data_IF_274287588898
#
_entry.id   IF_274287588898
#
_cell.length_a   1.000
_cell.length_b   1.000
_cell.length_c   1.000
_cell.angle_alpha   90.00
_cell.angle_beta   90.00
_cell.angle_gamma   90.00
#
_symmetry.space_group_name_H-M   'P 1'
#
loop_
_entity.id
_entity.type
_entity.pdbx_description
1 polymer ?
#
# COMPACT_ATOMS: atom_id res chain seq x y z
N UNK A 1 -31.93 -5.38 -39.04
CA UNK A 1 -30.76 -6.45 -38.71
C UNK A 1 -30.45 -7.38 -40.08
N UNK A 2 -29.32 -7.08 -41.04
CA UNK A 2 -29.19 -8.17 -41.90
C UNK A 2 -28.62 -9.46 -41.72
N UNK A 3 -29.29 -10.82 -41.53
CA UNK A 3 -28.81 -12.05 -41.47
C UNK A 3 -27.79 -12.80 -42.26
N UNK A 4 -26.68 -12.91 -41.89
CA UNK A 4 -25.42 -13.57 -42.85
C UNK A 4 -25.93 -15.30 -42.66
N UNK A 5 -25.72 -15.65 -44.15
CA UNK A 5 -25.67 -16.66 -44.47
C UNK A 5 -24.08 -17.55 -44.66
N UNK A 6 -24.66 -18.12 -43.57
CA UNK A 6 -23.15 -19.45 -43.47
C UNK A 6 -22.44 -20.47 -44.30
N UNK A 7 -23.32 -20.12 -45.21
CA UNK A 7 -23.04 -21.80 -46.36
C UNK A 7 -22.50 -20.83 -47.73
N UNK A 8 -22.11 -19.16 -47.59
CA UNK A 8 -21.17 -18.93 -48.05
C UNK A 8 -19.82 -18.60 -47.89
N UNK A 9 -19.51 -18.70 -46.49
CA UNK A 9 -17.99 -18.53 -46.28
C UNK A 9 -17.20 -19.73 -45.89
N UNK A 10 -18.13 -21.27 -46.37
CA UNK A 10 -16.92 -22.34 -46.07
C UNK A 10 -17.49 -23.36 -46.95
N UNK A 11 -16.55 -23.23 -48.55
CA UNK A 11 -16.32 -23.81 -49.40
C UNK A 11 -16.52 -25.61 -48.92
N UNK A 12 -17.29 -25.93 -49.54
CA UNK A 12 -17.00 -28.14 -49.18
C UNK A 12 -16.03 -28.83 -48.93
N UNK A 13 -14.91 -28.35 -49.70
CA UNK A 13 -13.75 -29.24 -49.42
C UNK A 13 -12.91 -28.25 -48.58
N UNK A 14 -13.42 -26.68 -47.53
CA UNK A 14 -12.73 -26.66 -46.63
C UNK A 14 -13.16 -27.70 -45.25
N UNK A 15 -14.80 -27.96 -45.75
CA UNK A 15 -15.04 -28.88 -44.55
C UNK A 15 -14.22 -30.00 -44.38
N UNK A 16 -14.00 -30.74 -45.91
CA UNK A 16 -13.18 -32.43 -45.87
C UNK A 16 -11.90 -31.93 -45.52
N UNK A 17 -10.85 -31.01 -45.28
CA UNK A 17 -9.73 -30.53 -44.85
C UNK A 17 -9.95 -31.08 -42.84
N UNK A 18 -11.21 -30.15 -42.28
CA UNK A 18 -11.27 -29.96 -41.17
C UNK A 18 -11.97 -31.40 -40.32
N UNK A 19 -12.72 -31.70 -41.23
CA UNK A 19 -12.99 -33.58 -40.63
C UNK A 19 -11.83 -34.48 -40.78
N UNK A 20 -10.83 -34.73 -41.58
CA UNK A 20 -9.98 -35.41 -42.31
C UNK A 20 -8.93 -34.96 -41.08
N UNK A 21 -9.28 -34.49 -40.67
CA UNK A 21 -7.90 -33.66 -39.43
C UNK A 21 -8.45 -34.17 -38.09
N UNK A 22 -9.64 -34.25 -37.56
CA UNK A 22 -9.79 -34.78 -36.73
C UNK A 22 -10.15 -36.05 -36.68
N UNK A 23 -10.24 -36.60 -37.88
CA UNK A 23 -10.48 -38.07 -37.77
C UNK A 23 -9.24 -39.22 -37.85
N UNK A 24 -8.20 -39.03 -38.03
CA UNK A 24 -6.45 -39.05 -37.68
C UNK A 24 -6.73 -39.46 -36.19
N UNK A 25 -6.44 -41.05 -35.80
CA UNK A 25 -5.73 -40.89 -34.10
C UNK A 25 -4.56 -40.25 -33.80
N UNK A 26 -4.37 -40.05 -32.99
CA UNK A 26 -2.80 -39.41 -33.13
C UNK A 26 -1.81 -39.89 -32.80
N UNK A 27 -0.84 -39.79 -33.93
CA UNK A 27 0.43 -40.61 -33.82
C UNK A 27 0.81 -40.23 -32.43
N UNK A 28 1.39 -41.04 -31.79
CA UNK A 28 2.07 -40.86 -29.97
C UNK A 28 3.96 -39.76 -30.62
N UNK A 29 3.63 -38.35 -30.34
CA UNK A 29 4.52 -37.38 -30.72
C UNK A 29 3.87 -36.98 -29.54
N UNK A 30 5.60 -37.04 -28.17
CA UNK A 30 5.54 -36.35 -27.66
C UNK A 30 5.13 -34.45 -27.21
N UNK A 31 3.93 -34.11 -26.91
CA UNK A 31 3.54 -32.72 -26.96
C UNK A 31 4.83 -31.65 -26.37
N UNK A 32 4.82 -31.65 -27.57
CA UNK A 32 6.41 -30.39 -27.73
C UNK A 32 5.95 -29.38 -26.55
N UNK A 33 7.35 -29.72 -24.91
CA UNK A 33 7.02 -29.12 -24.26
C UNK A 33 6.20 -27.31 -24.26
N UNK A 34 7.35 -26.69 -25.51
CA UNK A 34 6.62 -25.36 -25.77
C UNK A 34 4.79 -25.02 -25.74
N UNK A 35 4.09 -26.01 -26.29
CA UNK A 35 2.70 -26.13 -26.14
C UNK A 35 2.09 -25.88 -24.46
N UNK A 36 2.46 -26.60 -23.50
CA UNK A 36 2.50 -26.68 -22.33
C UNK A 36 3.13 -25.81 -21.54
N UNK A 37 4.28 -25.26 -21.76
CA UNK A 37 4.64 -23.82 -21.44
C UNK A 37 3.40 -22.73 -21.53
N UNK A 38 3.41 -22.91 -22.94
CA UNK A 38 2.42 -21.49 -23.61
C UNK A 38 1.39 -21.29 -22.86
N UNK A 39 1.00 -23.14 -22.66
CA UNK A 39 -0.63 -22.62 -22.10
C UNK A 39 -0.44 -22.61 -20.39
N UNK A 40 0.84 -22.39 -19.81
CA UNK A 40 1.45 -22.30 -18.20
C UNK A 40 1.60 -20.89 -17.91
N UNK A 41 2.13 -20.61 -19.24
CA UNK A 41 2.51 -18.94 -19.10
C UNK A 41 1.09 -18.36 -19.19
N UNK A 42 0.36 -18.40 -20.44
CA UNK A 42 -0.84 -17.97 -20.57
C UNK A 42 -1.65 -18.30 -18.99
N UNK A 43 -1.46 -19.33 -18.35
CA UNK A 43 -2.22 -19.73 -16.83
C UNK A 43 -2.00 -18.20 -15.81
N UNK A 44 -0.54 -18.45 -15.92
CA UNK A 44 0.50 -17.43 -14.94
C UNK A 44 0.28 -16.32 -15.08
N UNK A 45 0.03 -15.51 -16.28
CA UNK A 45 -0.56 -14.32 -17.24
C UNK A 45 -1.96 -13.99 -16.96
N UNK A 46 -2.74 -14.63 -16.68
CA UNK A 46 -4.78 -14.98 -16.83
C UNK A 46 -4.32 -14.56 -15.07
N UNK A 47 -3.78 -15.55 -14.50
CA UNK A 47 -3.34 -15.17 -12.80
C UNK A 47 -2.98 -14.33 -12.39
N UNK A 48 -1.69 -13.71 -12.95
CA UNK A 48 -1.34 -12.78 -12.75
C UNK A 48 -2.19 -11.32 -12.72
N UNK A 49 -3.24 -11.39 -13.88
CA UNK A 49 -3.89 -10.45 -14.24
C UNK A 49 -5.25 -10.44 -12.99
N UNK A 50 -5.44 -11.48 -12.82
CA UNK A 50 -6.24 -11.51 -11.90
C UNK A 50 -6.15 -11.36 -10.53
N UNK A 51 -4.76 -11.70 -10.47
CA UNK A 51 -4.34 -10.86 -8.75
C UNK A 51 -3.54 -9.58 -9.25
N UNK A 52 -3.57 -8.86 -10.09
CA UNK A 52 -2.72 -7.09 -10.31
C UNK A 52 -3.73 -6.65 -9.17
N UNK A 53 -4.98 -7.39 -8.90
CA UNK A 53 -5.87 -6.57 -8.05
C UNK A 53 -5.38 -7.46 -6.15
N UNK A 54 -4.55 -7.80 -5.82
CA UNK A 54 -4.09 -8.47 -4.59
C UNK A 54 -2.46 -7.94 -4.84
N UNK A 55 -1.65 -8.10 -6.01
CA UNK A 55 -0.29 -7.29 -5.97
C UNK A 55 -0.51 -5.83 -5.85
N UNK A 56 -1.47 -5.23 -6.20
CA UNK A 56 -2.23 -3.74 -6.24
C UNK A 56 -3.11 -3.47 -4.58
N UNK A 57 -3.56 -4.28 -4.25
CA UNK A 57 -3.53 -4.72 -2.80
C UNK A 57 -2.05 -4.55 -1.87
N UNK A 58 -1.25 -5.58 -2.14
CA UNK A 58 -0.38 -5.62 -1.74
C UNK A 58 1.09 -4.09 -2.38
N UNK A 59 0.76 -3.14 -2.88
CA UNK A 59 1.12 -1.52 -2.84
C UNK A 59 0.99 -0.60 -1.91
N UNK A 60 -0.31 -1.08 -1.71
CA UNK A 60 -0.89 -0.56 -1.09
C UNK A 60 -0.78 -1.17 0.31
N UNK A 61 0.07 -2.33 0.47
CA UNK A 61 0.59 -3.27 1.76
C UNK A 61 1.75 -2.25 1.96
N UNK A 62 2.69 -1.87 0.82
CA UNK A 62 4.01 -1.61 1.03
C UNK A 62 3.80 0.21 1.71
N UNK A 63 2.78 0.66 1.45
CA UNK A 63 2.58 2.34 2.04
C UNK A 63 2.61 2.33 3.33
N UNK A 64 2.00 1.37 4.16
CA UNK A 64 2.16 0.91 5.53
C UNK A 64 3.15 0.62 6.03
N UNK A 65 4.21 -0.59 5.33
CA UNK A 65 5.41 -0.89 5.93
C UNK A 65 6.61 0.24 5.84
N UNK A 66 5.90 1.09 4.84
CA UNK A 66 7.22 2.54 5.63
C UNK A 66 6.13 3.72 6.88
N UNK A 67 4.84 3.79 6.12
CA UNK A 67 4.23 4.84 7.44
C UNK A 67 4.38 4.40 9.46
N UNK A 68 5.08 3.70 9.06
CA UNK A 68 5.44 3.15 11.05
C UNK A 68 7.26 2.60 11.10
N UNK A 69 8.09 2.56 9.96
CA UNK A 69 9.69 2.69 9.98
C UNK A 69 10.19 3.75 9.86
N UNK A 70 11.23 4.50 11.11
CA UNK A 70 12.49 5.17 10.87
C UNK A 70 13.32 4.31 10.88
N UNK A 71 13.86 3.99 9.83
CA UNK A 71 15.35 3.92 9.52
C UNK A 71 16.15 4.49 10.58
N UNK A 72 15.85 4.23 11.57
CA UNK A 72 17.39 4.74 13.06
C UNK A 72 18.26 3.18 12.73
N UNK A 73 19.45 3.19 12.38
CA UNK A 73 20.39 2.14 11.90
C UNK A 73 20.49 1.46 13.02
N UNK A 74 19.47 1.94 14.26
CA UNK A 74 20.08 1.44 15.67
C UNK A 74 19.09 0.36 16.35
N UNK A 75 17.94 1.25 15.88
CA UNK A 75 16.74 0.34 16.47
C UNK A 75 15.98 -0.91 16.05
N UNK A 76 16.62 -1.72 14.73
CA UNK A 76 15.74 -2.75 14.12
C UNK A 76 15.19 -3.92 15.18
N UNK A 77 15.61 -4.04 15.80
CA UNK A 77 15.60 -4.93 17.04
C UNK A 77 14.23 -4.81 17.47
N UNK A 78 13.43 -3.91 17.64
CA UNK A 78 11.84 -3.63 18.29
C UNK A 78 10.80 -3.43 17.23
N UNK A 79 11.30 -2.75 16.37
CA UNK A 79 9.85 -2.67 14.94
C UNK A 79 9.20 -4.34 14.96
N UNK A 80 8.31 -4.50 14.73
CA UNK A 80 7.07 -5.61 14.63
C UNK A 80 6.08 -5.11 13.48
N UNK A 81 5.67 -5.94 12.39
CA UNK A 81 4.90 -5.49 11.48
C UNK A 81 4.10 -6.66 11.12
N UNK A 82 2.64 -6.52 11.18
CA UNK A 82 1.86 -7.75 10.62
C UNK A 82 2.08 -7.67 9.28
N UNK A 83 2.63 -9.12 9.66
CA UNK A 83 3.14 -10.10 8.01
C UNK A 83 2.23 -9.74 7.00
N UNK A 84 0.91 -10.08 7.27
CA UNK A 84 0.20 -9.48 5.97
C UNK A 84 -1.68 -9.18 6.71
N UNK A 85 -2.06 -7.71 6.34
CA UNK A 85 -2.64 -7.39 6.48
C UNK A 85 -4.54 -8.14 6.73
N UNK A 86 -4.98 -8.27 7.89
CA UNK A 86 -6.53 -8.49 8.27
C UNK A 86 -7.44 -7.62 6.93
N UNK A 87 -8.01 -8.66 6.45
CA UNK A 87 -9.01 -8.19 5.39
C UNK A 87 -10.36 -9.31 5.44
N UNK A 88 -11.39 -8.47 5.42
CA UNK A 88 -12.47 -9.08 5.14
C UNK A 88 -13.96 -8.15 5.03
N UNK A 89 -15.12 -8.64 4.57
CA UNK A 89 -15.94 -8.20 3.60
C UNK A 89 -17.12 -8.28 4.66
N UNK A 90 -17.99 -7.45 4.84
CA UNK A 90 -19.37 -7.71 5.59
C UNK A 90 -20.25 -6.32 5.13
N UNK A 91 -21.39 -7.27 4.74
CA UNK A 91 -22.56 -6.29 4.20
C UNK A 91 -21.33 -5.48 2.89
N UNK A 92 -21.65 -4.03 2.42
CA UNK A 92 -21.70 -2.90 2.42
C UNK A 92 -19.86 -2.23 2.45
N UNK A 93 -19.04 -3.33 3.71
CA UNK A 93 -18.22 -2.83 4.39
C UNK A 93 -16.80 -3.72 3.86
N UNK A 94 -15.70 -3.37 3.42
CA UNK A 94 -14.84 -3.86 3.55
C UNK A 94 -13.97 -3.28 4.05
N UNK A 95 -13.46 -4.46 5.19
CA UNK A 95 -12.30 -3.90 5.79
C UNK A 95 -11.02 -4.49 6.40
N UNK A 96 -10.24 -3.43 6.65
CA UNK A 96 -8.39 -3.81 6.80
C UNK A 96 -8.03 -3.65 7.72
N UNK A 97 -7.36 -4.34 8.65
CA UNK A 97 -6.86 -4.07 9.86
C UNK A 97 -5.20 -4.26 9.43
N UNK A 98 -4.52 -3.25 9.99
CA UNK A 98 -2.54 -3.43 10.06
C UNK A 98 -2.30 -2.93 11.13
N UNK A 99 -0.90 -3.45 11.68
CA UNK A 99 -0.47 -3.35 12.80
C UNK A 99 0.84 -3.07 12.87
N UNK A 100 1.31 -2.31 13.94
CA UNK A 100 2.85 -2.02 14.47
C UNK A 100 3.11 -2.09 15.71
N UNK A 101 4.06 -2.76 15.66
CA UNK A 101 4.64 -2.78 17.65
C UNK A 101 5.79 -2.30 17.33
N UNK A 102 6.13 -1.28 18.25
CA UNK A 102 7.41 -0.92 18.28
C UNK A 102 7.86 0.17 19.86
N UNK A 103 9.14 -0.17 19.99
CA UNK A 103 9.33 0.30 21.58
C UNK A 103 8.45 -0.04 22.39
N UNK A 104 7.39 -1.55 22.92
CA UNK A 104 6.56 -1.96 23.59
C UNK A 104 4.96 -1.25 23.17
N UNK A 105 4.80 -0.80 22.06
CA UNK A 105 3.68 -0.11 21.94
C UNK A 105 3.12 -0.82 20.79
N UNK A 106 1.77 -1.16 20.66
CA UNK A 106 1.33 -1.78 19.63
C UNK A 106 0.07 -0.70 19.16
N UNK A 107 0.58 -0.24 18.03
CA UNK A 107 -0.69 0.28 16.84
C UNK A 107 -1.33 -0.59 15.74
N UNK A 108 -2.89 -0.83 16.04
CA UNK A 108 -3.51 -0.80 15.06
C UNK A 108 -4.21 -0.01 14.58
N UNK A 109 -4.21 -0.15 12.89
CA UNK A 109 -5.38 0.76 12.08
C UNK A 109 -6.00 -0.25 11.69
N UNK A 110 -7.34 0.09 11.82
CA UNK A 110 -8.56 -0.56 10.93
C UNK A 110 -9.11 0.50 10.16
N UNK A 111 -9.40 0.17 8.73
CA UNK A 111 -10.13 0.99 7.74
C UNK A 111 -11.28 0.39 7.39
N UNK A 112 -12.16 1.14 6.84
CA UNK A 112 -13.22 0.72 6.62
C UNK A 112 -13.34 1.51 5.28
N UNK A 113 -13.88 0.59 4.15
CA UNK A 113 -14.34 1.17 2.78
C UNK A 113 -15.54 0.86 2.25
N UNK A 114 -16.26 1.41 1.48
CA UNK A 114 -17.62 1.40 0.78
C UNK A 114 -17.41 2.10 -0.75
N UNK A 115 -17.97 1.36 -1.29
CA UNK A 115 -18.35 1.13 -3.21
C UNK A 115 -19.58 2.50 -3.17
N UNK A 116 -20.48 2.60 -1.80
CA UNK A 116 -21.74 3.18 -1.48
C UNK A 116 -21.46 4.61 -1.12
N UNK A 117 -22.09 5.81 -1.63
CA UNK A 117 -21.66 7.27 -0.82
C UNK A 117 -22.08 7.10 0.40
N UNK A 118 -21.69 8.05 0.98
CA UNK A 118 -21.41 8.23 2.48
C UNK A 118 -23.04 8.35 3.16
N UNK A 119 -23.98 8.81 2.21
CA UNK A 119 -25.44 9.15 2.96
C UNK A 119 -26.04 7.84 2.65
N UNK A 120 -25.71 6.86 1.76
CA UNK A 120 -26.47 5.19 2.00
C UNK A 120 -25.52 4.45 3.02
N UNK A 121 -25.10 4.91 3.77
CA UNK A 121 -24.55 4.20 4.78
C UNK A 121 -24.76 4.79 6.34
N UNK A 122 -24.55 3.29 6.92
CA UNK A 122 -24.86 3.89 8.50
C UNK A 122 -24.05 4.69 8.85
N UNK A 123 -24.56 5.58 9.39
CA UNK A 123 -23.52 6.69 10.12
C UNK A 123 -24.29 7.02 11.78
N UNK A 124 -23.46 7.59 13.11
CA UNK A 124 -22.23 6.65 13.04
C UNK A 124 -22.12 5.08 13.07
N UNK A 125 -20.79 4.80 12.60
CA UNK A 125 -20.79 3.02 12.89
C UNK A 125 -20.00 2.85 14.32
N UNK A 126 -20.51 2.07 15.13
CA UNK A 126 -19.73 1.71 16.31
C UNK A 126 -19.49 0.17 16.19
N UNK A 127 -18.29 -0.01 16.35
CA UNK A 127 -17.57 -0.98 16.47
C UNK A 127 -17.01 -1.08 18.12
N UNK A 128 -16.63 -2.60 18.73
CA UNK A 128 -16.25 -2.99 19.56
C UNK A 128 -14.81 -3.35 18.94
N UNK A 129 -13.43 -3.03 19.56
CA UNK A 129 -12.43 -3.74 19.00
C UNK A 129 -11.53 -4.30 19.99
N UNK A 130 -11.44 -5.36 20.22
CA UNK A 130 -10.31 -6.09 21.68
C UNK A 130 -8.93 -6.76 21.11
N UNK A 131 -7.94 -6.20 21.37
CA UNK A 131 -6.79 -7.19 21.42
C UNK A 131 -6.64 -8.38 22.47
N UNK A 132 -6.27 -9.36 22.06
CA UNK A 132 -5.95 -10.19 22.99
C UNK A 132 -4.07 -10.97 22.64
N UNK A 133 -3.60 -11.40 23.86
CA UNK A 133 -2.06 -12.20 23.32
C UNK A 133 -1.90 -13.23 24.67
N UNK A 134 -1.63 -14.33 23.43
CA UNK A 134 -2.08 -15.89 24.13
C UNK A 134 -2.61 -16.18 25.31
N UNK A 135 -4.49 -15.70 24.63
CA UNK A 135 -5.23 -15.37 25.37
C UNK A 135 -5.76 -14.75 26.33
N UNK A 136 -5.05 -14.19 26.29
CA UNK A 136 -5.06 -12.82 27.89
C UNK A 136 -5.66 -11.21 27.16
N UNK A 137 -6.93 -10.85 27.30
CA UNK A 137 -6.95 -9.51 26.94
C UNK A 137 -6.13 -8.49 27.24
N UNK A 138 -5.41 -7.78 26.10
CA UNK A 138 -4.93 -6.78 26.63
C UNK A 138 -5.64 -5.29 26.35
N UNK A 139 -6.55 -5.24 25.55
CA UNK A 139 -7.16 -3.84 25.18
C UNK A 139 -8.82 -4.07 25.26
N UNK A 140 -9.54 -3.36 25.09
CA UNK A 140 -11.56 -3.61 24.49
C UNK A 140 -11.79 -2.60 24.58
N UNK A 141 -12.44 -1.67 23.28
CA UNK A 141 -12.71 -0.39 23.86
C UNK A 141 -13.65 -0.11 22.35
N UNK A 142 -14.81 0.30 23.08
CA UNK A 142 -15.90 0.46 21.70
C UNK A 142 -15.16 2.09 20.88
N UNK A 143 -15.37 2.17 19.24
CA UNK A 143 -14.88 2.88 19.09
C UNK A 143 -16.41 4.02 17.47
N UNK A 144 -16.76 4.31 17.82
CA UNK A 144 -17.93 5.44 17.34
C UNK A 144 -17.11 5.57 15.82
N UNK A 145 -17.43 5.47 14.84
CA UNK A 145 -16.27 6.02 13.91
C UNK A 145 -17.54 6.60 13.19
N UNK A 146 -17.29 7.73 12.21
CA UNK A 146 -17.94 8.81 11.16
C UNK A 146 -17.35 8.20 9.52
N UNK A 147 -17.56 7.45 8.87
CA UNK A 147 -17.43 7.58 7.49
C UNK A 147 -17.78 9.03 6.76
N UNK A 148 -16.66 8.84 5.72
CA UNK A 148 -16.67 10.24 5.49
C UNK A 148 -16.46 9.80 3.32
N UNK A 149 -16.75 10.86 3.01
CA UNK A 149 -16.83 10.53 0.79
C UNK A 149 -15.42 11.34 0.59
N UNK A 150 -14.96 10.00 -0.05
CA UNK A 150 -13.40 9.93 -0.15
C UNK A 150 -13.14 11.50 -1.68
N UNK A 151 -14.26 11.60 -1.71
CA UNK A 151 -14.47 12.91 -3.08
C UNK A 151 -14.03 14.05 -2.47
N UNK A 152 -14.67 13.88 -0.80
CA UNK A 152 -14.44 15.37 -0.22
C UNK A 152 -13.01 15.62 0.64
N UNK A 153 -11.99 14.66 0.60
CA UNK A 153 -10.78 14.68 0.84
C UNK A 153 -10.14 15.45 -0.09
N UNK A 154 -9.54 16.66 0.20
CA UNK A 154 -8.56 17.99 -0.67
C UNK A 154 -7.81 17.72 -1.37
N UNK A 155 -7.25 18.11 -2.38
CA UNK A 155 -6.38 17.84 -3.41
C UNK A 155 -5.10 18.40 -2.01
N UNK A 156 -4.17 16.51 -2.15
CA UNK A 156 -3.27 16.54 -1.51
C UNK A 156 -3.15 15.62 -0.41
N UNK A 157 -4.47 14.90 -0.34
CA UNK A 157 -4.51 13.50 0.97
C UNK A 157 -4.20 12.25 -0.33
N UNK A 158 -3.33 11.62 -0.14
CA UNK A 158 -2.87 10.28 -1.15
C UNK A 158 -3.74 9.67 -0.69
N UNK A 159 -4.32 8.78 0.86
CA UNK A 159 -4.73 7.54 1.00
C UNK A 159 -6.41 7.89 0.47
N UNK A 160 -6.89 8.84 0.91
CA UNK A 160 -8.49 9.03 -0.01
C UNK A 160 -8.60 8.76 -1.40
N UNK A 161 -7.36 9.31 -1.70
CA UNK A 161 -7.22 8.93 -3.37
C UNK A 161 -7.46 7.65 -3.85
N UNK A 162 -6.22 7.13 -3.52
CA UNK A 162 -5.81 5.55 -3.63
C UNK A 162 -7.51 4.67 -3.52
N UNK A 163 -8.11 5.33 -2.40
CA UNK A 163 -9.30 3.96 -2.52
C UNK A 163 -10.19 4.55 -3.00
N UNK A 164 -10.52 5.94 -3.81
CA UNK A 164 -11.52 6.57 -5.39
C UNK A 164 -10.62 5.49 -5.98
N UNK A 165 -9.49 5.64 -6.69
CA UNK A 165 -8.70 4.55 -7.60
C UNK A 165 -8.92 3.62 -7.66
N UNK A 166 -9.21 2.97 -6.32
CA UNK A 166 -10.17 1.29 -6.56
C UNK A 166 -11.62 1.39 -6.49
N UNK A 167 -12.15 2.24 -6.49
CA UNK A 167 -13.49 2.75 -7.05
C UNK A 167 -14.35 2.48 -5.46
N UNK A 168 -13.24 3.11 -4.38
CA UNK A 168 -14.35 3.26 -2.94
C UNK A 168 -14.53 4.74 -3.36
N UNK A 169 -16.01 4.96 -2.58
CA UNK A 169 -16.99 6.29 -2.71
C UNK A 169 -16.55 6.88 -1.03
N UNK A 170 -16.80 5.64 -0.14
CA UNK A 170 -16.63 6.02 1.40
C UNK A 170 -15.42 5.64 2.16
N UNK A 171 -14.71 6.14 3.00
CA UNK A 171 -13.87 5.37 3.81
C UNK A 171 -13.91 6.51 5.36
N UNK A 172 -13.73 4.94 6.42
CA UNK A 172 -13.08 5.79 7.80
C UNK A 172 -12.51 5.03 8.08
N UNK A 173 -11.55 5.57 9.59
CA UNK A 173 -10.80 4.57 9.65
C UNK A 173 -10.85 4.61 11.45
N UNK A 174 -10.29 4.26 12.23
CA UNK A 174 -9.79 4.01 13.67
C UNK A 174 -8.76 3.59 14.20
N UNK A 175 -8.12 3.60 15.07
CA UNK A 175 -6.87 3.38 15.41
C UNK A 175 -6.51 3.08 17.43
N UNK A 176 -6.11 1.68 17.25
CA UNK A 176 -6.07 1.21 18.85
C UNK A 176 -4.72 1.29 19.23
N UNK A 177 -4.30 1.45 20.09
CA UNK A 177 -3.01 1.49 20.86
C UNK A 177 -2.88 0.67 22.07
N UNK A 178 -1.73 -0.22 22.38
CA UNK A 178 -1.97 -1.05 23.49
C UNK A 178 -0.60 -1.27 23.79
N UNK A 179 0.17 -1.65 25.15
CA UNK A 179 1.58 -1.50 25.54
C UNK A 179 1.40 -3.71 24.83
N UNK A 180 2.23 -4.09 24.54
CA UNK A 180 2.84 -5.23 23.99
C UNK A 180 4.17 -5.44 23.97
N UNK A 181 4.52 -6.51 24.55
CA UNK A 181 5.87 -7.16 24.78
C UNK A 181 6.79 -7.35 23.62
N UNK A 182 8.17 -6.81 23.38
CA UNK A 182 8.92 -6.96 22.62
C UNK A 182 10.15 -8.66 22.75
N UNK A 183 10.12 -9.55 22.28
CA UNK A 183 9.05 -10.37 20.87
C UNK A 183 7.73 -10.04 21.21
N UNK A 184 6.52 -9.87 20.11
CA UNK A 184 5.57 -10.06 20.63
C UNK A 184 4.97 -11.75 20.68
N UNK A 185 3.78 -11.91 21.34
CA UNK A 185 3.40 -13.33 21.71
C UNK A 185 2.90 -13.48 20.30
N UNK A 186 2.81 -15.07 20.32
CA UNK A 186 2.64 -16.03 19.48
C UNK A 186 1.44 -15.55 18.91
N UNK A 187 0.30 -15.90 19.69
CA UNK A 187 -0.96 -15.75 19.84
C UNK A 187 -1.53 -14.59 19.94
N UNK A 188 -1.22 -13.56 19.15
CA UNK A 188 -2.09 -12.23 19.10
C UNK A 188 -3.23 -12.21 18.39
N UNK A 189 -4.57 -11.83 18.89
CA UNK A 189 -5.73 -11.59 17.88
C UNK A 189 -6.30 -10.38 18.19
N UNK A 190 -7.07 -9.86 17.19
CA UNK A 190 -7.94 -9.17 16.97
C UNK A 190 -9.39 -9.17 17.23
N UNK A 191 -9.87 -9.14 18.22
CA UNK A 191 -11.32 -9.25 18.04
C UNK A 191 -12.27 -8.19 17.86
N UNK A 192 -13.43 -8.06 16.61
CA UNK A 192 -14.13 -7.52 16.01
C UNK A 192 -15.94 -7.24 16.31
N UNK A 193 -16.92 -6.90 16.82
CA UNK A 193 -17.65 -7.05 17.31
C UNK A 193 -18.34 -5.71 17.40
N UNK A 194 -19.75 -5.77 16.56
CA UNK A 194 -20.74 -4.26 16.80
C UNK A 194 -22.12 -4.58 16.42
N UNK A 195 -22.73 -3.67 16.48
CA UNK A 195 -24.22 -3.33 16.08
C UNK A 195 -24.23 -3.51 14.63
N UNK A 196 -24.96 -4.58 14.24
CA UNK A 196 -25.18 -4.57 12.77
C UNK A 196 -23.92 -5.18 12.14
N UNK A 197 -22.66 -5.67 12.68
CA UNK A 197 -21.74 -6.10 12.45
C UNK A 197 -21.27 -7.77 12.81
N UNK A 198 -21.36 -8.66 12.32
CA UNK A 198 -20.75 -10.25 12.99
C UNK A 198 -19.50 -10.36 13.39
N UNK A 199 -18.41 -9.01 12.82
CA UNK A 199 -17.26 -9.22 13.36
C UNK A 199 -16.98 -10.93 12.91
N UNK A 200 -15.55 -10.89 14.39
CA UNK A 200 -14.85 -12.03 14.52
C UNK A 200 -13.96 -11.86 15.07
N UNK A 201 -12.82 -12.60 14.91
CA UNK A 201 -11.74 -13.36 15.94
C UNK A 201 -10.73 -13.81 14.80
N UNK A 202 -9.69 -12.48 14.40
CA UNK A 202 -8.49 -12.74 13.61
C UNK A 202 -6.86 -12.68 14.24
N UNK A 203 -6.11 -13.64 13.50
CA UNK A 203 -4.86 -14.03 13.78
C UNK A 203 -4.26 -12.78 13.20
N UNK A 204 -3.21 -12.31 14.23
CA UNK A 204 -2.09 -11.12 14.30
C UNK A 204 -1.31 -11.85 13.99
N UNK A 205 -0.58 -11.96 12.73
CA UNK A 205 0.80 -12.36 13.02
C UNK A 205 2.02 -11.24 13.27
N UNK A 206 2.62 -10.92 14.00
CA UNK A 206 3.63 -9.90 13.77
C UNK A 206 4.73 -10.52 13.98
N UNK A 207 5.59 -10.02 12.47
CA UNK A 207 7.52 -10.54 12.33
C UNK A 207 7.63 -9.29 12.16
N UNK A 208 9.14 -9.60 12.74
CA UNK A 208 10.01 -8.23 12.78
C UNK A 208 10.55 -8.09 11.23
N UNK A 209 10.24 -6.80 11.03
CA UNK A 209 10.45 -5.87 10.05
C UNK A 209 11.62 -5.80 9.54
N UNK A 210 11.61 -6.27 8.32
CA UNK A 210 12.70 -6.39 7.05
C UNK A 210 12.80 -5.12 6.73
N UNK A 211 13.77 -4.38 7.32
CA UNK A 211 14.75 -3.48 6.55
C UNK A 211 15.29 -3.47 4.96
N UNK A 212 14.29 -3.17 4.25
CA UNK A 212 15.39 -3.90 2.78
C UNK A 212 16.31 -2.70 2.86
N UNK A 213 17.46 -3.24 2.29
CA UNK A 213 18.73 -2.30 2.17
C UNK A 213 18.49 -0.77 1.10
N UNK A 214 19.18 0.51 1.98
CA UNK A 214 18.47 1.36 1.61
C UNK A 214 19.84 2.20 1.02
N UNK A 215 19.84 3.01 0.08
CA UNK A 215 20.66 4.33 -0.57
C UNK A 215 20.58 5.32 0.48
N UNK A 216 21.20 6.33 1.24
CA UNK A 216 21.18 6.92 2.33
C UNK A 216 21.86 8.43 1.52
N UNK A 217 21.08 9.32 1.41
CA UNK A 217 21.73 10.96 1.22
C UNK A 217 21.32 11.83 2.31
N UNK A 218 22.28 12.69 2.61
CA UNK A 218 21.58 14.13 3.22
C UNK A 218 22.50 15.24 2.44
N UNK A 219 21.40 15.91 2.77
CA UNK A 219 21.75 17.47 2.32
C UNK A 219 21.09 18.58 3.42
N UNK A 220 22.49 19.29 3.58
CA UNK A 220 22.15 20.05 4.56
C UNK A 220 21.60 22.01 4.00
N UNK A 221 20.70 21.98 4.90
CA UNK A 221 19.87 23.25 4.56
C UNK A 221 19.80 24.31 6.02
N UNK A 222 19.66 26.12 5.60
CA UNK A 222 20.36 26.48 6.92
C UNK A 222 19.74 26.04 7.97
N UNK A 223 18.47 25.47 8.08
CA UNK A 223 17.54 25.04 9.31
C UNK A 223 17.91 23.98 9.83
N UNK A 224 18.37 23.29 9.51
CA UNK A 224 18.47 21.73 9.89
C UNK A 224 19.31 20.68 8.14
N UNK A 225 19.33 19.23 8.66
CA UNK A 225 19.57 18.42 7.37
C UNK A 225 18.43 17.41 7.14
N UNK A 226 18.47 17.64 5.75
CA UNK A 226 17.67 16.51 5.63
C UNK A 226 18.01 15.23 5.02
N UNK A 227 17.71 14.36 5.54
CA UNK A 227 18.65 12.75 5.06
C UNK A 227 17.40 12.11 4.73
N UNK A 228 17.10 11.49 3.13
CA UNK A 228 16.61 10.67 2.30
C UNK A 228 17.24 9.37 2.56
N UNK A 229 16.61 8.49 2.91
CA UNK A 229 17.01 6.83 2.47
C UNK A 229 15.71 6.29 1.11
N UNK A 230 16.23 5.80 0.39
CA UNK A 230 15.50 5.32 -0.95
C UNK A 230 15.97 3.55 -0.06
N UNK A 231 15.19 3.32 -0.36
CA UNK A 231 15.16 1.09 -1.08
C UNK A 231 16.10 0.78 -2.10
N UNK A 232 17.09 -0.27 -2.09
CA UNK A 232 17.29 -0.16 -3.42
C UNK A 232 16.98 -0.79 -4.08
N UNK A 233 15.55 -1.18 -3.81
CA UNK A 233 14.46 -1.83 -5.29
C UNK A 233 14.00 -0.89 -5.73
N UNK A 234 14.38 0.12 -5.47
CA UNK A 234 13.01 1.60 -5.78
C UNK A 234 12.16 1.36 -5.32
N UNK A 235 11.65 0.48 -4.33
CA UNK A 235 10.20 0.24 -4.07
C UNK A 235 9.78 2.21 -3.17
N UNK A 236 10.56 2.59 -2.67
CA UNK A 236 9.74 3.26 -1.40
C UNK A 236 11.09 4.33 -0.92
N UNK A 237 10.85 5.32 -0.74
CA UNK A 237 11.62 6.67 -0.08
C UNK A 237 10.87 6.76 1.35
N UNK A 238 11.99 6.86 2.14
CA UNK A 238 11.18 7.49 3.52
C UNK A 238 12.76 9.04 3.55
N UNK A 239 11.72 10.24 4.62
CA UNK A 239 12.85 11.03 4.56
C UNK A 239 12.66 11.56 6.42
N UNK A 240 14.17 12.38 6.82
CA UNK A 240 13.64 12.56 8.11
C UNK A 240 14.66 14.48 8.25
N UNK A 241 13.93 14.90 8.82
CA UNK A 241 15.00 16.63 9.23
C UNK A 241 14.98 16.94 10.39
N UNK A 242 16.70 16.93 10.78
CA UNK A 242 17.06 17.10 11.67
C UNK A 242 17.38 18.71 12.24
N UNK A 243 16.33 18.60 13.11
CA UNK A 243 15.98 19.75 13.32
C UNK A 243 15.83 20.54 14.84
N UNK A 244 16.60 21.67 15.87
CA UNK A 244 14.97 21.36 17.53
C UNK A 244 14.08 22.62 16.98
N UNK A 245 13.84 23.47 16.05
CA UNK A 245 12.91 24.34 15.04
C UNK A 245 12.14 24.18 14.45
N UNK A 246 12.63 23.54 13.45
CA UNK A 246 11.84 23.60 12.15
C UNK A 246 11.44 21.76 11.80
N UNK A 247 10.53 22.03 10.86
CA UNK A 247 9.77 20.39 10.11
C UNK A 247 10.32 20.94 9.05
N UNK A 248 10.44 19.75 8.46
CA UNK A 248 10.71 19.58 7.01
C UNK A 248 10.87 18.79 6.04
N UNK A 249 9.99 18.55 4.75
CA UNK A 249 9.86 17.37 3.90
C UNK A 249 10.30 17.64 2.86
N UNK A 250 10.26 16.71 1.96
CA UNK A 250 10.32 16.75 0.53
C UNK A 250 8.96 16.99 -0.31
N UNK A 251 9.16 17.77 -1.41
CA UNK A 251 7.53 17.39 -2.63
C UNK A 251 8.62 17.38 -4.04
N UNK A 252 7.84 16.95 -4.59
CA UNK A 252 8.04 17.50 -6.40
C UNK A 252 9.17 16.14 -6.75
N UNK A 253 8.47 14.89 -5.78
CA UNK A 253 9.41 13.94 -5.90
C UNK A 253 9.44 12.71 -7.60
N UNK A 254 10.37 12.82 -8.06
CA UNK A 254 10.10 11.59 -9.17
C UNK A 254 10.91 10.32 -9.24
N UNK A 255 10.37 9.07 -9.28
CA UNK A 255 11.25 7.74 -9.79
C UNK A 255 11.92 7.99 -11.05
N UNK A 256 13.00 7.71 -11.27
CA UNK A 256 13.35 7.59 -12.65
C UNK A 256 13.33 6.14 -12.90
N UNK A 257 13.07 5.73 -14.56
CA UNK A 257 13.10 4.51 -14.88
C UNK A 257 14.44 4.09 -15.60
N UNK A 258 14.84 3.19 -15.62
CA UNK A 258 15.47 2.51 -15.93
C UNK A 258 15.46 3.13 -18.01
N UNK A 259 14.88 3.34 -18.36
CA UNK A 259 14.75 4.01 -19.70
C UNK A 259 15.51 5.85 -19.33
N UNK A 260 15.18 5.81 -18.50
CA UNK A 260 15.36 7.63 -18.04
C UNK A 260 14.37 8.16 -18.33
N UNK A 261 12.89 7.45 -18.09
CA UNK A 261 11.77 8.40 -18.22
C UNK A 261 11.34 8.42 -16.61
N UNK A 262 10.72 9.80 -16.35
CA UNK A 262 10.26 10.21 -15.11
C UNK A 262 8.35 10.07 -14.46
N UNK A 263 8.67 9.18 -13.55
CA UNK A 263 7.13 8.95 -12.89
C UNK A 263 7.02 9.51 -11.25
N UNK A 264 6.15 10.98 -11.79
CA UNK A 264 6.36 11.71 -10.85
C UNK A 264 5.54 11.12 -9.14
N UNK A 265 5.45 10.89 -8.11
CA UNK A 265 4.99 10.24 -7.19
C UNK A 265 3.54 11.11 -6.92
N UNK A 266 2.78 10.30 -6.63
CA UNK A 266 1.51 10.85 -6.24
C UNK A 266 1.08 10.62 -4.73
N UNK A 267 1.66 9.45 -4.32
CA UNK A 267 1.02 8.85 -3.44
C UNK A 267 2.37 9.55 -2.45
N UNK A 268 1.95 10.13 -1.53
CA UNK A 268 2.89 10.59 -0.67
C UNK A 268 2.19 10.65 1.27
N UNK A 269 2.65 9.86 1.83
CA UNK A 269 2.43 10.27 3.49
C UNK A 269 3.22 11.06 4.67
N UNK A 270 2.69 11.94 5.13
CA UNK A 270 3.67 12.55 6.10
C UNK A 270 2.79 12.23 7.59
N UNK A 271 3.16 11.73 8.37
CA UNK A 271 3.21 11.62 9.82
C UNK A 271 3.65 12.57 10.83
N UNK A 272 3.23 13.60 11.90
CA UNK A 272 4.29 14.26 12.71
C UNK A 272 4.18 13.38 13.94
N UNK A 273 5.41 12.93 14.12
CA UNK A 273 5.79 11.89 15.60
C UNK A 273 5.60 13.09 16.85
N UNK A 274 5.36 12.77 17.95
CA UNK A 274 4.91 13.22 19.09
C UNK A 274 6.20 14.16 19.56
N UNK A 275 7.50 13.29 19.36
CA UNK A 275 8.80 13.71 19.74
C UNK A 275 9.50 14.51 18.41
N UNK A 276 8.66 14.99 17.48
CA UNK A 276 8.74 16.36 16.87
C UNK A 276 9.57 16.01 15.57
N UNK A 277 10.16 14.81 15.46
CA UNK A 277 10.23 13.97 14.02
C UNK A 277 9.15 13.77 12.96
N UNK A 278 9.60 14.70 11.80
CA UNK A 278 8.55 14.84 10.71
C UNK A 278 8.95 13.33 10.23
N UNK A 279 7.88 12.48 9.52
CA UNK A 279 8.33 11.02 8.75
C UNK A 279 7.69 11.62 8.05
N UNK A 280 8.32 11.54 6.32
CA UNK A 280 7.68 11.60 4.89
C UNK A 280 7.49 9.77 4.57
N UNK A 281 7.12 9.64 3.86
CA UNK A 281 6.96 8.41 3.07
C UNK A 281 6.44 8.83 1.37
N UNK A 282 7.13 8.60 0.72
CA UNK A 282 6.57 7.96 -1.06
C UNK A 282 6.94 6.96 -1.84
N UNK A 283 5.83 6.13 -2.17
CA UNK A 283 6.05 4.88 -2.78
C UNK A 283 6.30 5.11 -4.45
N UNK A 284 7.04 4.31 -5.13
CA UNK A 284 6.77 3.84 -6.33
C UNK A 284 5.50 3.93 -7.07
N UNK A 285 5.30 4.72 -8.00
CA UNK A 285 3.86 4.73 -9.17
C UNK A 285 3.74 3.43 -9.45
N UNK A 286 2.35 2.72 -9.35
CA UNK A 286 1.79 1.60 -9.55
C UNK A 286 1.69 1.56 -11.01
N UNK A 287 1.94 2.68 -11.99
CA UNK A 287 1.81 2.47 -13.25
C UNK A 287 3.58 2.54 -13.82
N UNK A 288 4.39 2.29 -13.15
CA UNK A 288 6.06 2.18 -13.26
C UNK A 288 6.08 0.64 -13.76
N UNK A 289 6.00 0.00 -14.80
CA UNK A 289 6.43 -1.66 -14.82
C UNK A 289 8.15 -1.63 -15.07
N UNK A 290 8.56 -0.81 -15.24
CA UNK A 290 10.09 -0.62 -14.77
C UNK A 290 11.05 -0.64 -13.80
N UNK A 291 12.24 -1.19 -13.43
CA UNK A 291 13.13 -0.98 -12.09
C UNK A 291 13.31 0.64 -12.53
N UNK A 292 13.40 1.01 -11.31
CA UNK A 292 14.23 2.24 -10.90
C UNK A 292 15.27 2.54 -10.68
N UNK A 293 15.71 3.16 -11.25
CA UNK A 293 17.69 3.37 -11.29
C UNK A 293 18.09 4.56 -10.72
N UNK A 294 16.86 5.35 -10.36
CA UNK A 294 17.16 6.67 -9.60
C UNK A 294 15.86 6.87 -8.90
N UNK A 295 15.98 8.17 -7.94
CA UNK A 295 14.71 8.89 -7.17
C UNK A 295 15.52 10.54 -7.46
N UNK A 296 14.64 11.17 -7.83
CA UNK A 296 14.79 12.73 -7.78
C UNK A 296 14.09 13.53 -6.79
N UNK A 297 14.47 14.76 -6.49
CA UNK A 297 13.85 15.71 -5.03
C UNK A 297 14.00 16.75 -6.01
N UNK A 298 12.73 17.27 -6.46
CA UNK A 298 12.55 18.49 -6.91
C UNK A 298 12.53 19.75 -5.71
N UNK A 299 12.04 19.66 -4.76
CA UNK A 299 11.84 20.69 -3.38
C UNK A 299 12.07 19.99 -2.23
N UNK A 300 11.61 21.07 -1.53
CA UNK A 300 11.46 20.78 0.11
C UNK A 300 11.31 22.11 0.67
N UNK A 301 10.30 21.83 1.16
CA UNK A 301 9.52 22.49 2.26
C UNK A 301 9.76 22.46 3.71
N UNK A 302 10.17 23.95 4.28
CA UNK A 302 10.46 23.40 6.11
C UNK A 302 9.46 24.85 6.57
N UNK A 303 8.94 24.65 7.82
CA UNK A 303 7.93 24.80 8.26
C UNK A 303 8.47 25.21 10.27
N UNK A 304 8.39 26.69 11.02
CA UNK A 304 8.75 26.06 12.43
C UNK A 304 7.49 25.60 13.28
N UNK A 305 8.18 24.85 13.65
CA UNK A 305 7.14 23.65 14.95
C UNK A 305 6.39 24.52 15.53
N UNK A 306 5.97 25.70 15.78
CA UNK A 306 5.64 26.24 17.13
C UNK A 306 4.08 26.95 15.70
N UNK A 307 4.09 26.65 14.36
CA UNK A 307 3.10 27.35 13.67
C UNK A 307 1.88 25.97 13.13
N UNK A 308 2.36 24.65 14.01
CA UNK A 308 1.74 23.53 13.14
C UNK A 308 0.50 23.62 12.66
N UNK A 309 0.37 23.63 11.31
CA UNK A 309 -0.62 23.40 10.33
C UNK A 309 -1.19 25.01 9.39
N UNK A 310 0.52 25.59 9.68
CA UNK A 310 0.52 26.60 8.87
C UNK A 310 0.97 26.52 7.63
N UNK A 311 1.41 27.63 6.84
CA UNK A 311 2.03 27.94 5.37
C UNK A 311 3.79 27.80 5.64
N UNK A 312 4.24 26.84 4.78
CA UNK A 312 5.50 26.30 5.13
C UNK A 312 6.37 27.92 4.77
N UNK A 313 7.69 28.33 6.16
CA UNK A 313 8.07 29.75 5.84
C UNK A 313 9.24 29.74 4.85
N UNK A 314 9.54 28.22 4.65
CA UNK A 314 10.71 28.46 3.40
C UNK A 314 10.34 27.37 2.69
N UNK A 315 10.28 27.43 1.15
CA UNK A 315 10.06 26.56 0.10
C UNK A 315 11.35 26.69 -0.72
N UNK A 316 12.50 25.52 -0.72
CA UNK A 316 13.46 25.02 -1.96
C UNK A 316 12.34 24.29 -2.75
N UNK A 317 12.41 25.33 -4.31
CA UNK A 317 12.20 24.71 -5.42
C UNK A 317 13.04 24.47 -6.60
N UNK A 318 12.99 23.75 -7.24
CA UNK A 318 13.93 23.52 -8.42
C UNK A 318 15.25 22.96 -8.22
N UNK A 319 15.12 21.81 -7.32
CA UNK A 319 16.43 20.91 -6.79
C UNK A 319 16.20 20.06 -7.66
N UNK A 320 17.86 19.22 -7.85
CA UNK A 320 17.86 18.39 -8.41
C UNK A 320 19.05 17.37 -7.59
N UNK A 321 17.98 17.29 -6.46
CA UNK A 321 18.78 16.00 -5.64
C UNK A 321 18.42 14.67 -6.18
N UNK A 322 19.36 14.06 -6.83
CA UNK A 322 19.08 12.37 -7.18
C UNK A 322 19.87 11.65 -6.29
N UNK A 323 18.99 10.43 -5.80
CA UNK A 323 20.17 9.31 -5.50
C UNK A 323 19.42 8.35 -6.44
N UNK A 324 21.12 7.94 -6.60
CA UNK A 324 20.94 6.78 -7.82
C UNK A 324 21.05 5.42 -6.92
N UNK A 325 20.31 4.26 -7.35
CA UNK A 325 20.05 2.74 -7.30
C UNK A 325 21.30 2.36 -7.40
N UNK A 326 21.53 0.92 -7.32
CA UNK A 326 22.75 -0.03 -7.41
C UNK A 326 22.13 -1.00 -8.61
#
# INVERSE_FOLDING_TARGET
MRYCDWDEVLDRDGLLILTEEALTPPRRSRAPLRRLAAAAACAGLVLGLMNYRAVAAGVGELCRYFAGIGATADDKAELWVLEEPVTWTEGDWTYEADATLRSGVLELELTMSSRLPADQLPSPVELRLGLSADGEPLHNAVHTITPYSVADAGEGSGYPRYRLEQGYQTTASTRLRCTMAAPPPEDCALHVSGLGVQGGVFSLRLVPAETPPTVQKTWTLPQGDMTIWVAEDGSAISASFDSTEWWGWPFDISFIGASGERYPCHDITGAYELDGTERFEAIKPEGMEEPVDAVCIGGVAVERIQDAGGRADHLYESLDWVIELP
#
